data_IF_527673045765
#
_entry.id   IF_527673045765
#
_cell.length_a   1.000
_cell.length_b   1.000
_cell.length_c   1.000
_cell.angle_alpha   90.00
_cell.angle_beta   90.00
_cell.angle_gamma   90.00
#
_symmetry.space_group_name_H-M   'P 1'
#
loop_
_entity.id
_entity.type
_entity.pdbx_description
1 polymer ?
#
# COMPACT_ATOMS: atom_id res chain seq x y z
N UNK A 1 -14.97 8.49 21.85
CA UNK A 1 -14.89 9.51 20.76
C UNK A 1 -13.34 10.38 19.98
N UNK A 2 -12.05 9.58 20.87
CA UNK A 2 -10.59 9.73 20.50
C UNK A 2 -10.63 9.26 18.55
N UNK A 3 -10.93 7.88 18.97
CA UNK A 3 -10.97 7.03 17.57
C UNK A 3 -11.63 7.45 16.50
N UNK A 4 -12.59 7.54 16.93
CA UNK A 4 -13.57 8.64 15.60
C UNK A 4 -13.03 9.74 15.47
N UNK A 5 -12.80 10.70 16.05
CA UNK A 5 -11.88 12.30 15.52
C UNK A 5 -10.74 11.31 14.76
N UNK A 6 -10.04 10.40 14.69
CA UNK A 6 -9.04 9.66 14.44
C UNK A 6 -9.08 9.47 12.77
N UNK A 7 -10.60 8.72 12.77
CA UNK A 7 -10.89 8.14 11.74
C UNK A 7 -11.23 9.28 10.76
N UNK A 8 -11.60 10.23 11.43
CA UNK A 8 -12.42 11.56 10.31
C UNK A 8 -11.07 12.22 9.80
N UNK A 9 -10.15 12.25 10.53
CA UNK A 9 -8.47 12.80 10.52
C UNK A 9 -8.12 11.72 9.05
N UNK A 10 -7.87 10.92 9.03
CA UNK A 10 -6.91 9.63 8.36
C UNK A 10 -8.58 9.66 7.11
N UNK A 11 -9.51 10.00 7.58
CA UNK A 11 -10.66 9.58 6.03
C UNK A 11 -10.23 11.04 5.15
N UNK A 12 -9.59 12.30 5.35
CA UNK A 12 -9.59 13.22 4.74
C UNK A 12 -7.96 12.79 3.55
N UNK A 13 -7.10 12.01 3.58
CA UNK A 13 -6.01 11.79 3.30
C UNK A 13 -6.29 10.12 2.06
N UNK A 14 -7.49 9.58 2.63
CA UNK A 14 -8.14 8.38 1.55
C UNK A 14 -8.45 9.17 0.72
N UNK A 15 -8.55 8.20 -1.09
CA UNK A 15 -8.61 8.66 -2.59
C UNK A 15 -10.19 8.83 -1.76
N UNK A 16 -10.59 9.12 -3.39
CA UNK A 16 -12.01 8.93 -3.79
C UNK A 16 -12.45 7.40 -3.71
N UNK A 17 -11.55 6.52 -4.62
CA UNK A 17 -11.88 5.07 -4.58
C UNK A 17 -12.47 4.34 -3.30
N UNK A 18 -11.19 4.99 -2.61
CA UNK A 18 -11.17 4.54 -1.04
C UNK A 18 -12.25 4.24 -0.43
N UNK A 19 -13.10 5.73 -0.18
CA UNK A 19 -14.52 6.05 0.26
C UNK A 19 -15.38 5.47 -0.24
N UNK A 20 -15.12 5.80 -1.45
CA UNK A 20 -16.51 4.43 -1.80
C UNK A 20 -16.65 3.36 -2.08
N UNK A 21 -15.59 2.52 -2.27
CA UNK A 21 -15.22 1.10 -2.49
C UNK A 21 -14.06 0.86 -0.94
N UNK A 22 -14.00 0.54 0.42
CA UNK A 22 -13.31 0.37 1.03
C UNK A 22 -13.07 -0.47 1.33
N UNK A 23 -13.30 -1.84 0.30
CA UNK A 23 -13.08 -3.28 0.85
C UNK A 23 -12.74 -3.94 -0.41
N UNK A 24 -11.92 -4.11 -1.11
CA UNK A 24 -11.70 -5.04 -1.85
C UNK A 24 -12.61 -6.33 -1.99
N UNK A 25 -12.97 -7.35 -3.32
CA UNK A 25 -12.73 -8.39 -3.18
C UNK A 25 -11.99 -8.92 -2.90
N UNK A 26 -11.93 -10.04 -2.19
CA UNK A 26 -10.96 -11.10 -1.73
C UNK A 26 -10.30 -12.09 -2.65
N UNK A 27 -8.68 -11.83 -2.69
CA UNK A 27 -7.88 -12.18 -3.86
C UNK A 27 -8.01 -13.82 -3.34
N UNK A 28 -8.98 -14.43 -2.55
CA UNK A 28 -8.32 -16.10 -2.58
C UNK A 28 -9.76 -16.36 -3.22
N UNK A 29 -9.38 -17.80 -4.41
CA UNK A 29 -10.55 -18.45 -4.67
C UNK A 29 -11.87 -18.89 -3.68
N UNK A 30 -13.20 -19.17 -3.95
CA UNK A 30 -13.76 -19.78 -3.52
C UNK A 30 -13.63 -20.65 -2.14
N UNK A 31 -12.78 -21.40 -3.11
CA UNK A 31 -12.87 -22.93 -1.69
C UNK A 31 -11.69 -22.60 -0.89
N UNK A 32 -10.89 -21.68 -0.85
CA UNK A 32 -9.69 -21.30 -0.01
C UNK A 32 -10.91 -20.35 0.80
N UNK A 33 -11.44 -19.48 0.42
CA UNK A 33 -11.97 -18.89 1.74
C UNK A 33 -13.40 -19.65 2.44
N UNK A 34 -13.97 -20.81 1.90
CA UNK A 34 -14.39 -21.51 2.60
C UNK A 34 -13.60 -22.23 3.57
N UNK A 35 -12.08 -22.80 3.13
CA UNK A 35 -11.27 -23.15 3.71
C UNK A 35 -10.61 -22.25 5.35
N UNK A 36 -10.65 -20.93 5.48
CA UNK A 36 -10.41 -19.90 6.00
C UNK A 36 -11.45 -19.51 6.45
N UNK A 37 -12.76 -19.85 6.10
CA UNK A 37 -13.70 -20.24 7.40
C UNK A 37 -13.97 -20.88 8.22
N UNK A 38 -13.62 -22.33 8.02
CA UNK A 38 -13.46 -23.30 8.88
C UNK A 38 -12.43 -23.30 9.72
N UNK A 39 -11.49 -22.94 8.74
CA UNK A 39 -10.24 -22.79 10.05
C UNK A 39 -10.53 -21.86 11.62
N UNK A 40 -11.41 -20.82 11.21
CA UNK A 40 -11.87 -19.75 12.32
C UNK A 40 -12.74 -20.37 12.82
N UNK A 41 -13.69 -20.81 12.76
CA UNK A 41 -14.45 -21.53 13.40
C UNK A 41 -14.37 -22.81 14.53
N UNK A 42 -12.79 -23.38 14.09
CA UNK A 42 -11.90 -24.61 14.26
C UNK A 42 -11.77 -23.74 16.04
N UNK A 43 -12.00 -24.50 16.95
CA UNK A 43 -10.97 -24.13 18.31
C UNK A 43 -9.54 -24.27 18.33
N UNK A 44 -9.23 -23.04 18.41
CA UNK A 44 -7.53 -22.82 18.52
C UNK A 44 -6.93 -23.83 19.25
N UNK A 45 -6.23 -24.81 18.93
CA UNK A 45 -5.10 -25.49 19.60
C UNK A 45 -4.07 -24.29 20.74
N UNK A 46 -3.64 -23.28 19.60
CA UNK A 46 -2.20 -22.26 20.33
C UNK A 46 -2.72 -21.13 21.45
N UNK A 47 -2.01 -20.84 21.60
CA UNK A 47 -2.53 -19.25 22.45
C UNK A 47 -2.85 -18.14 22.05
N UNK A 48 -1.45 -18.59 21.06
CA UNK A 48 -1.63 -17.01 19.51
C UNK A 48 -2.83 -17.07 19.18
N UNK A 49 -3.50 -18.37 18.43
CA UNK A 49 -4.50 -18.23 18.04
C UNK A 49 -5.45 -18.32 18.18
N UNK A 50 -6.10 -17.92 20.24
CA UNK A 50 -6.32 -17.77 21.07
C UNK A 50 -6.57 -15.91 21.15
N UNK A 51 -5.41 -15.74 21.23
CA UNK A 51 -5.60 -13.93 20.97
C UNK A 51 -5.85 -13.70 19.51
N UNK A 52 -5.77 -13.97 18.70
CA UNK A 52 -5.79 -13.03 17.72
C UNK A 52 -7.79 -13.67 17.30
N UNK A 53 -8.42 -14.29 18.36
CA UNK A 53 -10.00 -14.19 17.57
C UNK A 53 -10.22 -12.57 18.30
N UNK A 54 -10.21 -12.08 19.52
CA UNK A 54 -10.19 -10.70 19.94
C UNK A 54 -10.07 -9.61 18.70
N UNK A 55 -8.80 -9.88 17.22
CA UNK A 55 -8.98 -8.93 16.80
C UNK A 55 -9.86 -9.70 15.04
N UNK A 56 -10.79 -10.04 14.91
CA UNK A 56 -11.00 -11.49 13.71
C UNK A 56 -11.90 -9.58 13.06
N UNK A 57 -12.62 -8.83 14.20
CA UNK A 57 -13.35 -7.76 14.04
C UNK A 57 -12.43 -6.89 12.85
N UNK A 58 -11.45 -6.97 13.29
CA UNK A 58 -10.57 -5.98 12.73
C UNK A 58 -9.88 -6.26 11.40
N UNK A 59 -10.28 -7.46 10.78
CA UNK A 59 -9.87 -7.75 9.41
C UNK A 59 -9.57 -6.79 8.04
N UNK A 60 -10.84 -5.95 8.04
CA UNK A 60 -11.21 -4.81 6.84
C UNK A 60 -10.31 -3.87 7.39
N UNK A 61 -9.92 -3.28 8.41
CA UNK A 61 -9.10 -2.53 9.15
C UNK A 61 -7.63 -2.95 8.23
N UNK A 62 -7.47 -4.24 8.77
CA UNK A 62 -5.87 -4.70 8.62
C UNK A 62 -5.87 -4.76 6.76
N UNK A 63 -6.96 -4.92 6.23
CA UNK A 63 -6.98 -5.23 4.80
C UNK A 63 -6.92 -3.98 4.15
N UNK A 64 -7.36 -2.90 4.61
CA UNK A 64 -6.86 -1.33 4.37
C UNK A 64 -5.47 -0.80 4.33
N UNK A 65 -5.42 -1.00 5.73
CA UNK A 65 -3.85 -0.46 6.22
C UNK A 65 -2.71 -1.06 5.74
N UNK A 66 -2.76 -2.61 5.25
CA UNK A 66 -1.93 -3.29 4.62
C UNK A 66 -1.92 -3.00 3.02
N UNK A 67 -2.87 -2.47 2.15
CA UNK A 67 -3.07 -1.81 1.08
C UNK A 67 -2.05 -0.40 1.54
N UNK A 68 -2.76 0.43 2.23
CA UNK A 68 -1.76 1.82 1.94
C UNK A 68 -0.48 1.87 2.41
N UNK A 69 0.26 0.75 3.49
CA UNK A 69 1.45 0.51 3.26
C UNK A 69 2.17 -0.37 2.08
N UNK A 70 1.13 -1.09 1.70
CA UNK A 70 1.66 -1.82 0.09
C UNK A 70 2.31 0.14 -1.24
N UNK A 71 1.14 0.71 -0.96
CA UNK A 71 0.93 1.69 -1.98
C UNK A 71 1.84 2.31 -1.64
N UNK A 72 2.63 3.20 0.17
CA UNK A 72 3.43 4.04 0.59
C UNK A 72 4.90 3.75 -0.38
N UNK A 73 4.86 2.28 0.22
CA UNK A 73 6.64 1.48 -0.41
C UNK A 73 6.23 1.76 -2.03
N UNK A 74 5.30 1.06 -2.36
CA UNK A 74 5.55 1.61 -4.23
C UNK A 74 5.75 3.08 -4.42
N UNK A 75 5.01 4.09 -4.57
CA UNK A 75 5.12 5.50 -4.10
C UNK A 75 6.98 5.91 -4.11
N UNK A 76 7.24 5.24 -3.08
CA UNK A 76 8.64 5.89 -2.70
C UNK A 76 9.59 4.74 -3.58
N UNK A 77 9.46 3.91 -4.25
CA UNK A 77 10.61 3.14 -4.82
C UNK A 77 10.23 3.83 -6.46
N UNK A 78 8.61 4.37 -6.81
CA UNK A 78 8.19 4.96 -8.34
C UNK A 78 9.60 6.22 -8.30
N UNK A 79 9.37 7.28 -6.54
CA UNK A 79 10.04 8.67 -6.80
C UNK A 79 11.63 8.43 -6.99
N UNK A 80 11.93 7.46 -6.36
CA UNK A 80 13.54 6.87 -6.41
C UNK A 80 14.01 6.42 -7.93
N UNK A 81 13.07 5.90 -8.63
CA UNK A 81 13.60 5.53 -10.02
C UNK A 81 13.36 6.73 -10.90
N UNK A 82 12.36 7.66 -10.52
CA UNK A 82 11.65 9.06 -11.18
C UNK A 82 13.13 9.74 -11.23
N UNK A 83 13.30 10.26 -9.77
CA UNK A 83 14.56 10.81 -9.39
C UNK A 83 15.68 10.17 -10.27
N UNK A 84 16.65 9.10 -10.31
CA UNK A 84 17.27 9.26 -10.92
C UNK A 84 17.06 9.18 -12.27
N UNK A 85 16.10 8.57 -13.20
CA UNK A 85 16.12 9.22 -14.46
C UNK A 85 15.82 10.55 -14.81
N UNK A 86 15.56 11.39 -14.46
CA UNK A 86 15.14 12.77 -14.06
C UNK A 86 17.20 13.66 -14.08
N UNK A 87 17.60 13.10 -12.86
CA UNK A 87 19.60 13.22 -12.71
C UNK A 87 20.42 12.45 -14.24
N UNK A 88 19.60 11.08 -14.54
CA UNK A 88 20.82 10.94 -15.59
C UNK A 88 20.46 11.68 -17.04
N UNK A 89 18.82 11.94 -16.92
CA UNK A 89 19.01 13.49 -18.43
C UNK A 89 19.13 14.36 -18.06
N UNK A 90 19.25 14.94 -17.36
CA UNK A 90 20.14 15.98 -16.85
C UNK A 90 21.33 16.54 -17.15
N UNK A 91 22.11 15.64 -16.94
CA UNK A 91 23.60 14.66 -17.18
C UNK A 91 23.85 14.71 -18.36
N UNK A 92 23.06 13.73 -19.52
CA UNK A 92 22.94 13.60 -20.79
C UNK A 92 23.01 15.01 -21.38
N UNK A 93 22.08 15.65 -21.08
CA UNK A 93 21.10 17.24 -21.64
C UNK A 93 22.99 18.36 -21.16
N UNK A 94 23.39 17.91 -19.71
CA UNK A 94 25.00 18.78 -19.86
C UNK A 94 25.77 18.14 -20.81
N UNK A 95 25.93 17.42 -21.02
CA UNK A 95 27.08 16.67 -22.11
C UNK A 95 26.61 17.22 -23.50
N UNK A 96 25.26 17.13 -24.00
CA UNK A 96 24.94 17.44 -25.41
C UNK A 96 25.64 18.59 -25.05
N UNK A 97 25.05 19.94 -24.75
CA UNK A 97 25.51 21.41 -24.58
C UNK A 97 26.55 21.43 -24.45
N UNK A 98 27.38 20.72 -23.27
CA UNK A 98 29.60 20.74 -23.33
C UNK A 98 29.67 20.37 -25.10
N UNK A 99 29.29 19.18 -25.39
CA UNK A 99 29.47 19.09 -27.01
C UNK A 99 29.67 19.70 -27.94
N UNK A 100 28.33 20.51 -27.76
CA UNK A 100 27.93 21.64 -29.22
C UNK A 100 28.39 22.78 -28.99
N UNK A 101 29.34 23.34 -27.60
CA UNK A 101 29.99 24.20 -27.31
C UNK A 101 31.31 24.43 -27.53
N UNK A 102 32.23 23.14 -27.71
CA UNK A 102 33.20 22.62 -28.39
C UNK A 102 33.32 22.40 -29.28
N UNK A 103 32.48 22.19 -30.07
CA UNK A 103 32.35 22.54 -31.80
C UNK A 103 32.20 23.75 -32.74
N UNK A 104 32.13 24.55 -31.31
CA UNK A 104 31.80 26.43 -32.06
C UNK A 104 33.11 27.35 -31.86
N UNK A 105 34.38 26.59 -31.45
CA UNK A 105 35.31 27.21 -31.61
C UNK A 105 36.24 26.54 -32.34
#
# INVERSE_FOLDING_TARGET
>A
QRVLRLAEMCRRLETEEEKVLPFYASSLAEGEQRDAQRVLEETPAEPLAWAMRDYVGLERFWQRFNKAKLEEQALVRERAAMSQRNRRLRELLRQYLAGISVSQE
#
